data_IF_076206010623
#
_entry.id   IF_076206010623
#
_cell.length_a   1.000
_cell.length_b   1.000
_cell.length_c   1.000
_cell.angle_alpha   90.00
_cell.angle_beta   90.00
_cell.angle_gamma   90.00
#
_symmetry.space_group_name_H-M   'P 1'
#
loop_
_entity.id
_entity.type
_entity.pdbx_description
1 polymer ?
#
# COMPACT_ATOMS: atom_id res chain seq x y z
N UNK A 1 -29.51 -20.77 60.81
CA UNK A 1 -30.64 -21.67 61.81
C UNK A 1 -31.52 -20.54 62.21
N UNK A 2 -31.51 -19.82 63.21
CA UNK A 2 -32.72 -18.39 63.16
C UNK A 2 -33.47 -18.32 61.76
N UNK A 3 -33.46 -17.98 60.97
CA UNK A 3 -33.64 -17.15 59.91
C UNK A 3 -34.58 -18.47 58.79
N UNK A 4 -34.01 -19.61 59.02
CA UNK A 4 -34.66 -20.70 58.24
C UNK A 4 -35.56 -21.13 58.61
N UNK A 5 -35.64 -20.85 59.62
CA UNK A 5 -37.13 -21.51 60.77
C UNK A 5 -37.85 -20.58 60.64
N UNK A 6 -37.73 -18.98 60.87
CA UNK A 6 -38.21 -17.84 60.35
C UNK A 6 -39.46 -18.25 59.18
N UNK A 7 -38.26 -18.46 58.18
CA UNK A 7 -38.86 -18.94 56.49
C UNK A 7 -40.02 -19.83 56.45
N UNK A 8 -39.43 -20.69 57.33
CA UNK A 8 -40.51 -22.39 57.12
C UNK A 8 -41.75 -21.77 57.78
N UNK A 9 -41.68 -21.43 58.86
CA UNK A 9 -43.02 -21.11 59.95
C UNK A 9 -43.76 -19.99 58.80
N UNK A 10 -43.11 -19.10 58.38
CA UNK A 10 -44.44 -17.77 57.62
C UNK A 10 -44.59 -18.30 56.14
N UNK A 11 -43.75 -19.53 55.33
CA UNK A 11 -44.09 -19.59 53.76
C UNK A 11 -44.36 -21.20 53.58
N UNK A 12 -43.88 -21.77 54.85
CA UNK A 12 -43.99 -23.23 54.82
C UNK A 12 -43.13 -23.83 54.17
N UNK A 13 -42.38 -25.32 54.15
CA UNK A 13 -41.78 -26.39 53.12
C UNK A 13 -42.36 -25.80 51.56
N UNK A 14 -43.47 -25.68 51.13
CA UNK A 14 -43.89 -26.09 49.38
C UNK A 14 -43.15 -25.03 48.61
N UNK A 15 -42.55 -24.96 47.74
CA UNK A 15 -41.94 -24.71 46.64
C UNK A 15 -42.87 -23.79 46.14
N UNK A 16 -42.77 -22.52 46.04
CA UNK A 16 -43.78 -21.58 45.47
C UNK A 16 -43.05 -21.53 43.88
N UNK A 17 -42.38 -21.75 43.36
CA UNK A 17 -41.45 -21.36 42.24
C UNK A 17 -42.25 -22.98 41.20
N UNK A 18 -43.66 -23.03 41.08
CA UNK A 18 -44.33 -23.96 40.41
C UNK A 18 -44.45 -23.19 38.97
N UNK A 19 -43.83 -24.15 37.53
CA UNK A 19 -44.34 -23.97 36.18
C UNK A 19 -45.41 -24.55 36.03
N UNK A 20 -46.62 -23.78 35.38
CA UNK A 20 -47.89 -24.29 34.73
C UNK A 20 -46.86 -25.58 33.69
N UNK A 21 -48.48 -26.72 33.63
CA UNK A 21 -48.19 -27.68 32.95
C UNK A 21 -47.66 -27.41 31.56
N UNK A 22 -46.86 -28.35 30.93
CA UNK A 22 -46.60 -27.83 29.40
C UNK A 22 -45.85 -27.08 29.22
N UNK A 23 -45.64 -25.68 30.13
CA UNK A 23 -44.84 -24.31 29.49
C UNK A 23 -43.51 -24.98 29.08
N UNK A 24 -42.21 -25.76 29.77
CA UNK A 24 -40.87 -26.22 29.17
C UNK A 24 -41.46 -26.83 27.39
N UNK A 25 -42.79 -27.75 27.29
CA UNK A 25 -42.98 -28.13 26.02
C UNK A 25 -43.10 -27.11 25.11
N UNK A 26 -43.79 -25.97 25.24
CA UNK A 26 -43.94 -25.09 24.36
C UNK A 26 -42.77 -23.78 24.00
N UNK A 27 -41.68 -24.06 25.24
CA UNK A 27 -40.79 -23.27 25.74
C UNK A 27 -39.49 -23.22 24.15
N UNK A 28 -39.15 -24.77 23.94
CA UNK A 28 -38.38 -24.81 22.93
C UNK A 28 -39.01 -24.27 21.19
N UNK A 29 -40.74 -24.30 21.07
CA UNK A 29 -40.76 -24.04 19.60
C UNK A 29 -41.24 -22.89 19.87
N UNK A 30 -41.17 -21.77 20.84
CA UNK A 30 -41.12 -20.61 21.47
C UNK A 30 -40.25 -19.54 20.51
N UNK A 31 -39.12 -20.27 21.83
CA UNK A 31 -37.59 -20.01 21.36
C UNK A 31 -37.25 -20.07 19.77
N UNK A 32 -37.41 -21.17 19.07
CA UNK A 32 -36.83 -21.10 17.83
C UNK A 32 -38.09 -20.44 16.83
N UNK A 33 -39.26 -19.72 17.37
CA UNK A 33 -39.77 -18.69 16.11
C UNK A 33 -39.25 -17.27 16.55
N UNK A 34 -38.78 -16.94 17.72
CA UNK A 34 -37.99 -15.65 18.12
C UNK A 34 -37.49 -15.62 17.51
N UNK A 35 -36.03 -16.39 17.23
CA UNK A 35 -34.76 -16.28 16.80
C UNK A 35 -34.98 -15.62 15.63
N UNK A 36 -34.44 -15.04 15.13
CA UNK A 36 -34.20 -14.38 13.75
C UNK A 36 -34.16 -15.35 12.84
N UNK A 37 -35.18 -15.35 11.60
CA UNK A 37 -34.44 -16.78 10.57
C UNK A 37 -33.26 -16.38 10.46
N UNK A 38 -32.44 -17.32 10.72
CA UNK A 38 -30.81 -17.32 10.42
C UNK A 38 -30.58 -17.19 8.74
N UNK A 39 -30.94 -15.55 7.94
CA UNK A 39 -30.92 -15.61 6.68
C UNK A 39 -28.88 -15.83 6.84
N UNK A 40 -29.18 -16.79 6.35
CA UNK A 40 -27.31 -17.31 5.66
C UNK A 40 -27.17 -16.00 4.75
N UNK A 41 -26.82 -14.92 5.61
CA UNK A 41 -26.29 -13.73 4.69
C UNK A 41 -25.58 -14.50 3.97
N UNK A 42 -25.57 -13.75 2.60
CA UNK A 42 -24.70 -14.51 1.81
C UNK A 42 -23.16 -13.72 1.85
N UNK A 43 -22.22 -14.76 2.44
CA UNK A 43 -21.20 -15.09 2.95
C UNK A 43 -20.60 -13.90 1.90
N UNK A 44 -20.46 -13.01 2.46
CA UNK A 44 -19.99 -12.07 0.96
C UNK A 44 -18.87 -12.70 0.03
N UNK A 45 -19.08 -13.23 -1.14
CA UNK A 45 -17.93 -13.99 -1.83
C UNK A 45 -16.90 -13.49 -1.95
N UNK A 46 -15.92 -14.08 -0.78
CA UNK A 46 -14.86 -13.49 -0.82
C UNK A 46 -13.98 -13.33 -2.84
N UNK A 47 -13.66 -12.24 -2.74
CA UNK A 47 -13.48 -11.79 -4.01
C UNK A 47 -12.18 -12.96 -4.44
N UNK A 48 -12.85 -13.64 -6.02
CA UNK A 48 -11.98 -15.15 -6.07
C UNK A 48 -10.46 -14.39 -6.53
N UNK A 49 -9.74 -15.39 -5.46
CA UNK A 49 -8.66 -15.31 -5.47
C UNK A 49 -7.63 -15.35 -6.82
N UNK A 50 -8.70 -15.93 -7.87
CA UNK A 50 -8.16 -15.74 -9.11
C UNK A 50 -8.06 -14.70 -9.93
N UNK A 51 -8.88 -14.79 -10.08
CA UNK A 51 -8.40 -13.01 -10.59
C UNK A 51 -7.61 -11.75 -10.16
N UNK A 52 -7.50 -11.88 -9.14
CA UNK A 52 -5.95 -11.34 -8.26
C UNK A 52 -4.62 -11.46 -8.33
N UNK A 53 -4.31 -12.95 -8.84
CA UNK A 53 -3.69 -13.55 -9.24
C UNK A 53 -2.87 -13.75 -10.36
N UNK A 54 -4.74 -13.51 -11.34
CA UNK A 54 -4.02 -13.27 -13.07
C UNK A 54 -3.70 -11.91 -13.36
N UNK A 55 -4.02 -11.00 -12.34
CA UNK A 55 -3.50 -9.91 -12.39
C UNK A 55 -2.35 -9.42 -11.91
N UNK A 56 -1.48 -10.19 -11.09
CA UNK A 56 -0.61 -10.34 -10.90
C UNK A 56 0.79 -10.87 -11.60
N UNK A 57 0.03 -12.03 -12.00
CA UNK A 57 0.53 -12.60 -13.91
C UNK A 57 1.28 -11.72 -14.55
N UNK A 58 0.02 -10.93 -15.07
CA UNK A 58 0.25 -9.94 -16.24
C UNK A 58 1.11 -8.68 -15.82
N UNK A 59 1.05 -8.26 -14.55
CA UNK A 59 2.15 -7.44 -14.40
C UNK A 59 3.80 -8.08 -14.08
N UNK A 60 3.72 -9.29 -13.89
CA UNK A 60 5.13 -9.74 -14.09
C UNK A 60 5.84 -10.22 -15.70
N UNK A 61 4.49 -10.38 -16.49
CA UNK A 61 4.59 -10.71 -17.60
C UNK A 61 5.56 -9.34 -18.27
N UNK A 62 4.50 -7.74 -18.23
CA UNK A 62 5.15 -6.63 -18.17
C UNK A 62 6.42 -6.33 -18.18
N UNK A 63 6.57 -6.63 -16.62
CA UNK A 63 8.09 -6.02 -16.09
C UNK A 63 9.35 -6.69 -16.65
N UNK A 64 9.23 -8.36 -16.85
CA UNK A 64 9.85 -9.20 -17.46
C UNK A 64 10.07 -8.67 -18.57
N UNK A 65 9.26 -7.91 -19.88
CA UNK A 65 9.16 -7.31 -20.91
C UNK A 65 10.05 -6.39 -21.05
N UNK A 66 9.85 -5.22 -20.08
CA UNK A 66 9.90 -4.37 -19.63
C UNK A 66 11.70 -4.25 -19.60
N UNK A 67 12.23 -4.99 -18.83
CA UNK A 67 13.76 -5.62 -18.46
C UNK A 67 14.10 -6.08 -19.43
N UNK A 68 13.53 -7.36 -20.11
CA UNK A 68 14.49 -8.19 -21.54
C UNK A 68 14.64 -6.84 -22.49
N UNK A 69 13.86 -5.79 -22.96
CA UNK A 69 14.00 -5.03 -23.90
C UNK A 69 14.90 -4.42 -23.32
N UNK A 70 14.92 -3.57 -22.02
CA UNK A 70 15.72 -2.36 -21.84
C UNK A 70 17.34 -3.06 -21.91
N UNK A 71 17.57 -4.65 -20.96
CA UNK A 71 18.58 -5.32 -20.83
C UNK A 71 19.27 -5.29 -22.81
N UNK A 72 18.12 -5.95 -23.34
CA UNK A 72 18.52 -6.35 -24.31
C UNK A 72 18.92 -5.19 -25.30
N UNK A 73 18.52 -3.80 -25.49
CA UNK A 73 19.16 -2.50 -25.83
C UNK A 73 20.47 -1.88 -25.28
N UNK A 74 20.78 -2.14 -24.10
CA UNK A 74 21.74 -2.29 -23.24
C UNK A 74 22.96 -2.91 -23.90
N UNK A 75 22.53 -4.28 -24.08
CA UNK A 75 23.49 -5.28 -24.69
C UNK A 75 23.76 -5.19 -26.11
N UNK A 76 22.98 -4.85 -26.54
CA UNK A 76 23.00 -4.14 -28.10
C UNK A 76 23.74 -2.98 -28.11
N UNK A 77 23.44 -2.28 -27.87
CA UNK A 77 24.37 -0.95 -27.95
C UNK A 77 25.94 -0.93 -27.12
N UNK A 78 25.86 -1.95 -26.11
CA UNK A 78 27.35 -2.26 -25.39
C UNK A 78 28.30 -3.22 -26.85
N UNK A 79 27.65 -3.80 -27.53
CA UNK A 79 28.33 -4.45 -28.63
C UNK A 79 28.23 -3.77 -29.70
N UNK A 80 27.07 -2.83 -30.51
CA UNK A 80 27.57 -1.80 -31.50
C UNK A 80 28.31 -0.95 -31.33
N UNK A 81 28.20 -0.63 -30.14
CA UNK A 81 29.16 1.24 -29.95
C UNK A 81 30.31 0.93 -28.50
N UNK A 82 31.33 0.56 -29.39
CA UNK A 82 32.38 0.40 -28.47
C UNK A 82 32.92 2.15 -28.75
N UNK A 83 32.49 2.86 -28.03
CA UNK A 83 32.82 4.95 -27.87
C UNK A 83 32.03 5.10 -29.56
N UNK A 84 31.05 6.08 -29.28
CA UNK A 84 30.76 7.03 -30.60
C UNK A 84 29.20 7.38 -30.21
N UNK A 85 29.12 8.41 -29.58
CA UNK A 85 27.91 9.22 -29.40
C UNK A 85 26.40 8.87 -28.88
N UNK A 86 26.64 9.13 -27.52
CA UNK A 86 25.03 8.99 -27.77
C UNK A 86 24.42 10.14 -27.68
N UNK A 87 23.00 10.30 -27.73
CA UNK A 87 22.48 11.74 -28.26
C UNK A 87 21.95 11.82 -26.67
N UNK A 88 22.07 12.70 -25.76
CA UNK A 88 21.75 13.98 -24.89
C UNK A 88 20.70 13.03 -24.25
N UNK A 89 20.68 12.71 -23.18
CA UNK A 89 20.36 12.62 -21.94
C UNK A 89 21.34 12.45 -20.57
N UNK A 90 21.65 13.04 -20.27
CA UNK A 90 21.63 14.09 -18.39
C UNK A 90 22.30 13.24 -17.89
N UNK A 91 23.22 13.12 -17.11
CA UNK A 91 24.14 13.38 -15.79
C UNK A 91 25.15 12.44 -15.99
N UNK A 92 26.37 13.48 -15.98
CA UNK A 92 27.49 12.81 -15.82
C UNK A 92 28.44 13.95 -16.11
N UNK A 93 28.21 14.78 -16.61
CA UNK A 93 28.97 15.71 -17.25
C UNK A 93 28.58 17.10 -17.42
N UNK A 94 28.81 17.56 -16.25
CA UNK A 94 28.60 19.51 -16.19
C UNK A 94 29.89 19.55 -15.93
N UNK A 95 30.97 19.28 -15.94
CA UNK A 95 32.18 20.27 -15.15
C UNK A 95 32.73 20.38 -16.81
N UNK A 96 32.97 19.87 -17.77
CA UNK A 96 33.97 20.41 -19.23
C UNK A 96 32.75 21.11 -19.61
N UNK A 97 31.54 21.00 -19.49
CA UNK A 97 30.84 21.79 -20.59
C UNK A 97 30.59 23.15 -19.85
N UNK A 98 30.74 23.62 -18.92
CA UNK A 98 30.90 24.81 -18.15
C UNK A 98 31.74 25.25 -18.46
N UNK A 99 32.96 25.26 -18.48
CA UNK A 99 34.49 25.99 -18.94
C UNK A 99 34.12 25.77 -20.22
N UNK A 100 33.51 24.98 -21.09
CA UNK A 100 33.58 25.63 -22.71
C UNK A 100 31.71 26.74 -22.74
N UNK A 101 30.94 26.87 -22.01
CA UNK A 101 29.76 27.50 -22.01
C UNK A 101 30.49 28.66 -21.24
N UNK A 102 31.42 28.97 -20.17
CA UNK A 102 31.85 30.64 -19.60
C UNK A 102 32.55 30.67 -20.58
N UNK A 103 33.59 29.71 -21.07
CA UNK A 103 34.57 30.56 -22.60
C UNK A 103 34.00 31.25 -23.70
N UNK A 104 32.70 30.75 -24.23
CA UNK A 104 31.60 31.18 -24.96
C UNK A 104 31.17 32.64 -24.55
N UNK A 105 30.36 32.47 -23.57
CA UNK A 105 29.92 33.98 -22.60
C UNK A 105 30.91 34.95 -22.85
N UNK A 106 32.10 34.55 -21.85
CA UNK A 106 33.00 35.59 -21.93
C UNK A 106 33.80 36.05 -23.40
N UNK A 107 33.69 35.38 -24.32
CA UNK A 107 34.11 36.04 -25.78
C UNK A 107 32.94 36.83 -26.21
N UNK A 108 31.82 36.41 -26.35
CA UNK A 108 30.31 37.14 -26.95
C UNK A 108 30.40 38.55 -25.67
N UNK A 109 30.77 38.11 -24.61
CA UNK A 109 30.91 39.76 -24.21
C UNK A 109 31.87 40.61 -24.23
N UNK A 110 32.69 40.31 -24.72
CA UNK A 110 34.41 40.87 -25.21
C UNK A 110 35.23 41.07 -23.67
N UNK A 111 35.34 40.23 -23.24
CA UNK A 111 35.67 40.64 -21.28
C UNK A 111 37.10 39.87 -21.59
N UNK A 112 38.04 40.81 -21.23
CA UNK A 112 38.94 40.44 -20.91
C UNK A 112 40.18 40.34 -19.79
N UNK A 113 40.94 39.41 -19.64
CA UNK A 113 41.36 38.52 -18.56
C UNK A 113 42.05 39.93 -17.49
N UNK A 114 42.20 40.89 -17.75
CA UNK A 114 42.24 42.04 -17.05
C UNK A 114 41.30 42.40 -16.06
N UNK A 115 39.94 42.61 -17.04
CA UNK A 115 39.01 43.19 -16.29
C UNK A 115 38.14 41.73 -15.32
N UNK A 116 38.64 40.70 -15.93
CA UNK A 116 38.64 39.80 -15.03
C UNK A 116 39.25 39.91 -13.47
N UNK A 117 40.53 39.96 -13.81
CA UNK A 117 41.28 40.41 -12.07
C UNK A 117 41.12 41.74 -11.95
N UNK A 118 40.44 42.73 -12.62
CA UNK A 118 40.02 43.80 -11.38
C UNK A 118 38.71 44.22 -10.52
N UNK A 119 37.61 42.66 -11.12
CA UNK A 119 36.24 42.49 -10.82
C UNK A 119 37.01 41.68 -9.39
N UNK A 120 37.82 40.57 -9.41
CA UNK A 120 38.16 39.87 -8.68
C UNK A 120 39.00 40.73 -7.47
N UNK A 121 39.64 41.98 -7.83
CA UNK A 121 40.46 42.69 -6.68
C UNK A 121 39.70 44.00 -6.09
N UNK A 122 38.83 44.48 -6.41
CA UNK A 122 38.04 45.62 -6.55
C UNK A 122 36.76 44.86 -5.19
N UNK A 123 36.22 43.43 -4.95
CA UNK A 123 35.58 42.99 -4.31
C UNK A 123 36.39 42.84 -2.53
N UNK A 124 37.54 43.33 -2.47
CA UNK A 124 38.17 43.48 -0.75
C UNK A 124 38.47 44.95 -0.99
#
# INVERSE_FOLDING_TARGET
MKEEDFIRKKYGSGNPFKVPEGYFEQFTSELMSKLPEKEMKPVLSMPSRRRTRMRTVWYAVAAALCGAMFLGTYYLQSVIHPHGESPVAQYGETIETEDIYMDDVLDYAMVSNHEIALYLTDVY
#
